data_IF_029187767684
#
_entry.id   IF_029187767684
#
_cell.length_a   1.000
_cell.length_b   1.000
_cell.length_c   1.000
_cell.angle_alpha   90.00
_cell.angle_beta   90.00
_cell.angle_gamma   90.00
#
_symmetry.space_group_name_H-M   'P 1'
#
loop_
_entity.id
_entity.type
_entity.pdbx_description
1 polymer ?
#
# COMPACT_ATOMS: atom_id res chain seq x y z
N UNK A 1 10.55 -9.14 -9.15
CA UNK A 1 9.90 -8.50 -8.11
C UNK A 1 8.02 -9.08 -8.00
N UNK A 2 7.71 -9.62 -7.08
CA UNK A 2 6.67 -10.17 -7.38
C UNK A 2 5.85 -8.71 -6.39
N UNK A 3 4.57 -8.47 -7.36
CA UNK A 3 3.61 -7.30 -6.37
C UNK A 3 2.83 -8.09 -5.20
N UNK A 4 3.72 -7.84 -4.12
CA UNK A 4 3.13 -8.81 -2.61
C UNK A 4 4.14 -8.32 -1.71
N UNK A 5 3.76 -7.49 -0.92
CA UNK A 5 3.69 -7.07 0.17
C UNK A 5 4.03 -8.38 2.07
N UNK A 6 4.06 -9.57 1.71
CA UNK A 6 4.23 -10.71 2.53
C UNK A 6 5.56 -10.99 2.37
N UNK A 7 5.64 -10.61 4.27
CA UNK A 7 7.20 -11.21 4.62
C UNK A 7 7.81 -12.09 4.94
N UNK A 8 6.84 -13.39 4.80
CA UNK A 8 7.49 -14.99 4.23
C UNK A 8 8.55 -15.02 3.33
N UNK A 9 7.54 -14.17 2.42
CA UNK A 9 8.38 -14.27 1.00
C UNK A 9 9.94 -13.94 1.12
N UNK A 10 9.95 -13.08 1.86
CA UNK A 10 11.86 -12.26 2.04
C UNK A 10 12.13 -12.33 3.55
N UNK A 11 11.70 -13.24 4.45
CA UNK A 11 12.34 -13.81 5.47
C UNK A 11 11.92 -15.23 5.78
N UNK A 12 13.13 -16.35 5.62
CA UNK A 12 14.29 -15.95 5.74
C UNK A 12 14.79 -15.28 4.18
N UNK A 13 15.85 -15.13 4.37
CA UNK A 13 16.14 -14.76 2.84
C UNK A 13 16.38 -15.72 1.76
N UNK A 14 15.59 -15.27 0.82
CA UNK A 14 15.68 -16.22 -0.78
C UNK A 14 16.99 -15.82 -1.69
N UNK A 15 16.93 -16.03 -2.09
CA UNK A 15 18.65 -15.70 -3.00
C UNK A 15 18.00 -15.08 -4.34
N UNK A 16 17.09 -15.44 -4.58
CA UNK A 16 16.27 -15.12 -6.04
C UNK A 16 15.45 -14.15 -5.74
N UNK A 17 14.68 -13.79 -4.36
CA UNK A 17 13.71 -12.78 -4.09
C UNK A 17 13.91 -11.35 -3.88
N UNK A 18 13.94 -10.36 -4.52
CA UNK A 18 13.95 -8.81 -4.25
C UNK A 18 12.65 -8.09 -3.74
N UNK A 19 12.26 -8.03 -3.10
CA UNK A 19 11.37 -7.21 -2.54
C UNK A 19 11.61 -5.64 -2.77
N UNK A 20 10.53 -4.86 -3.98
CA UNK A 20 10.52 -3.50 -3.88
C UNK A 20 9.55 -2.80 -2.99
N UNK A 21 8.63 -2.82 -2.99
CA UNK A 21 7.43 -2.47 -2.09
C UNK A 21 7.78 -2.55 -0.39
N UNK A 22 7.43 -2.04 -0.06
CA UNK A 22 7.89 -2.41 1.56
C UNK A 22 6.52 -3.69 2.09
N UNK A 23 7.06 -4.40 2.75
CA UNK A 23 5.83 -5.65 3.58
C UNK A 23 4.69 -4.80 4.45
N UNK A 24 3.92 -5.53 4.60
CA UNK A 24 2.59 -5.26 5.19
C UNK A 24 2.81 -5.62 6.37
N UNK A 25 4.04 -5.79 7.22
CA UNK A 25 4.49 -5.19 8.23
C UNK A 25 4.79 -4.10 9.02
N UNK A 26 5.26 -3.64 7.64
CA UNK A 26 5.62 -2.11 7.92
C UNK A 26 5.17 -1.26 7.72
N UNK A 27 4.28 -1.75 6.49
CA UNK A 27 2.87 -0.64 6.34
C UNK A 27 2.06 -0.51 7.62
N UNK A 28 1.89 -1.86 8.49
CA UNK A 28 0.97 -1.82 9.94
C UNK A 28 1.61 -0.89 10.76
N UNK A 29 2.65 -0.81 10.92
CA UNK A 29 3.90 -0.04 11.76
C UNK A 29 3.34 1.31 11.55
N UNK A 30 3.78 1.83 10.19
CA UNK A 30 3.22 3.03 9.66
C UNK A 30 2.15 3.70 10.14
N UNK A 31 0.69 3.00 9.68
CA UNK A 31 -0.58 2.93 10.04
C UNK A 31 -0.67 3.23 11.52
N UNK A 32 -0.05 2.38 12.58
CA UNK A 32 -0.08 2.39 13.67
C UNK A 32 0.50 4.00 14.35
N UNK A 33 1.72 3.96 13.65
CA UNK A 33 2.24 5.29 14.21
C UNK A 33 1.28 6.81 13.82
N UNK A 34 0.92 6.41 12.85
CA UNK A 34 0.20 7.69 12.07
C UNK A 34 -1.02 7.92 13.24
N UNK A 35 -2.02 6.74 13.77
CA UNK A 35 -2.86 6.69 14.18
C UNK A 35 -2.60 7.17 15.70
N UNK A 36 -1.09 6.90 16.18
CA UNK A 36 -1.26 7.29 17.31
C UNK A 36 -0.76 8.99 17.57
N UNK A 37 0.09 9.36 16.40
CA UNK A 37 -0.60 11.11 16.17
C UNK A 37 -1.25 11.46 15.72
N UNK A 38 -2.69 11.21 14.72
CA UNK A 38 -3.58 11.74 14.25
C UNK A 38 -4.51 11.65 14.77
N UNK A 39 -4.86 10.48 15.42
CA UNK A 39 -5.92 9.66 15.98
C UNK A 39 -5.98 9.43 17.44
N UNK A 40 -5.50 9.97 18.65
CA UNK A 40 -4.81 9.77 19.75
C UNK A 40 -6.24 8.87 20.52
N UNK A 41 -7.15 9.81 20.35
CA UNK A 41 -8.49 9.43 21.43
C UNK A 41 -9.96 8.75 20.38
N UNK A 42 -9.75 8.43 19.08
CA UNK A 42 -10.47 7.56 18.37
C UNK A 42 -10.69 6.35 18.91
N UNK A 43 -11.83 6.04 18.45
CA UNK A 43 -12.26 4.26 18.49
C UNK A 43 -12.24 4.23 17.62
N UNK A 44 -11.18 2.95 17.02
CA UNK A 44 -10.61 2.29 15.97
C UNK A 44 -11.84 0.61 16.25
N UNK A 45 -11.86 0.93 14.73
CA UNK A 45 -12.55 -0.43 13.95
C UNK A 45 -11.48 -0.65 12.96
N UNK A 46 -11.58 -2.02 12.61
CA UNK A 46 -10.95 -2.70 11.68
C UNK A 46 -11.46 -3.84 10.98
N UNK A 47 -11.36 -3.02 9.73
CA UNK A 47 -11.69 -4.71 8.32
C UNK A 47 -10.58 -5.28 7.48
N UNK A 48 -10.95 -6.40 7.94
CA UNK A 48 -9.84 -7.58 7.34
C UNK A 48 -10.07 -8.39 6.58
N UNK A 49 -9.60 -8.41 5.50
CA UNK A 49 -9.46 -9.90 4.25
C UNK A 49 -9.25 -11.00 5.53
N UNK A 50 -9.68 -12.35 5.33
CA UNK A 50 -9.49 -13.48 6.26
C UNK A 50 -8.14 -14.56 4.63
N UNK A 51 -7.27 -13.76 4.87
CA UNK A 51 -6.06 -14.12 4.20
C UNK A 51 -4.41 -13.75 4.56
N UNK A 52 -3.59 -13.87 3.89
CA UNK A 52 -2.10 -13.82 4.49
C UNK A 52 -2.24 -12.10 4.58
N UNK A 53 -2.06 -11.56 3.28
CA UNK A 53 -1.85 -9.87 3.47
C UNK A 53 -3.36 -8.96 4.55
N UNK A 54 -4.15 -9.45 4.68
CA UNK A 54 -5.07 -9.14 6.23
C UNK A 54 -4.36 -9.06 7.36
N UNK A 55 -4.23 -10.49 7.73
CA UNK A 55 -3.34 -11.10 9.19
C UNK A 55 -1.73 -10.52 9.24
N UNK A 56 -1.11 -10.56 8.25
CA UNK A 56 0.25 -9.87 8.79
C UNK A 56 -0.11 -8.31 8.72
N UNK A 57 -0.57 -7.61 7.91
CA UNK A 57 -0.58 -6.15 8.16
C UNK A 57 -1.26 -5.82 9.02
N UNK A 58 -2.42 -6.22 9.44
CA UNK A 58 -3.50 -6.03 10.70
C UNK A 58 -2.71 -6.23 12.26
N UNK A 59 -2.39 -7.54 12.12
CA UNK A 59 -1.29 -7.69 13.46
C UNK A 59 0.13 -7.00 13.76
N UNK A 60 0.54 -6.66 12.66
CA UNK A 60 1.63 -5.55 13.05
C UNK A 60 1.06 -4.17 13.33
N UNK A 61 -0.23 -3.67 12.84
CA UNK A 61 -0.64 -2.44 13.13
C UNK A 61 -1.19 -2.81 14.41
N UNK A 62 -1.76 -4.05 15.10
CA UNK A 62 -2.18 -4.17 16.14
C UNK A 62 -1.39 -4.44 17.39
N UNK A 63 -0.34 -4.98 16.60
CA UNK A 63 1.16 -5.40 17.94
C UNK A 63 2.30 -3.72 18.36
N UNK A 64 1.80 -3.30 16.99
CA UNK A 64 2.53 -2.00 17.42
C UNK A 64 1.66 -1.00 17.96
N UNK A 65 0.13 -0.71 18.04
CA UNK A 65 -0.36 -0.10 18.70
C UNK A 65 -0.96 -0.41 19.96
N UNK A 66 -0.79 -1.61 20.40
CA UNK A 66 -0.30 -2.35 21.59
C UNK A 66 0.83 -1.59 22.65
N UNK A 67 2.16 -1.58 22.10
CA UNK A 67 2.61 -1.03 22.61
C UNK A 67 3.31 0.39 23.23
N UNK A 68 2.21 0.81 22.65
CA UNK A 68 1.68 2.42 23.11
C UNK A 68 0.33 2.58 24.08
N UNK A 69 -0.08 1.38 24.81
CA UNK A 69 -1.66 1.23 25.70
C UNK A 69 -2.70 1.42 24.64
N UNK A 70 -2.74 1.58 23.35
CA UNK A 70 -3.55 1.69 22.64
C UNK A 70 -4.23 0.24 21.63
N UNK A 71 -5.59 0.21 21.80
CA UNK A 71 -6.16 -1.04 21.34
C UNK A 71 -7.33 -0.62 20.10
N UNK A 72 -7.68 -1.53 19.25
CA UNK A 72 -8.42 -1.59 18.34
C UNK A 72 -9.86 -2.10 19.14
N UNK A 73 -10.51 -1.20 19.12
CA UNK A 73 -11.95 -1.32 19.49
C UNK A 73 -12.81 -2.56 19.07
N UNK A 74 -12.86 -2.33 17.48
CA UNK A 74 -13.85 -3.89 16.82
C UNK A 74 -13.28 -4.22 15.52
N UNK A 75 -12.67 -5.46 15.96
CA UNK A 75 -12.04 -5.88 14.46
C UNK A 75 -13.28 -7.06 13.51
N UNK A 76 -13.92 -6.49 12.64
CA UNK A 76 -14.67 -7.43 11.45
C UNK A 76 -13.57 -8.13 10.49
N UNK A 77 -13.59 -9.51 10.38
CA UNK A 77 -13.00 -10.10 9.39
C UNK A 77 -13.89 -10.62 8.27
N UNK A 78 -13.25 -10.59 6.86
CA UNK A 78 -14.22 -11.25 6.04
C UNK A 78 -13.72 -12.19 5.16
N UNK A 79 -14.05 -13.18 4.55
CA UNK A 79 -13.24 -14.38 3.43
C UNK A 79 -13.18 -13.34 1.98
N UNK A 80 -13.22 -12.47 1.61
CA UNK A 80 -12.52 -11.69 0.47
C UNK A 80 -13.23 -11.99 -0.67
N UNK A 81 -14.69 -12.54 -0.23
CA UNK A 81 -15.68 -13.06 -0.87
C UNK A 81 -16.91 -11.59 -0.91
N UNK A 82 -18.64 -12.23 -1.31
CA UNK A 82 -19.61 -11.45 -0.67
C UNK A 82 -19.25 -11.08 0.70
N UNK A 83 -19.88 -9.85 1.10
CA UNK A 83 -19.90 -9.13 2.34
C UNK A 83 -21.26 -9.17 2.62
N UNK A 84 -21.73 -8.98 3.80
CA UNK A 84 -23.12 -8.28 3.97
C UNK A 84 -22.51 -7.05 4.29
N UNK A 85 -22.32 -6.14 3.41
CA UNK A 85 -21.59 -4.33 4.21
C UNK A 85 -22.80 -3.76 4.90
N UNK A 86 -24.09 -3.59 4.83
CA UNK A 86 -24.66 -3.26 5.85
C UNK A 86 -24.97 -3.55 7.12
N UNK A 87 -24.68 -4.84 7.54
CA UNK A 87 -24.60 -5.50 8.68
C UNK A 87 -23.41 -5.47 9.17
N UNK A 88 -22.05 -4.73 8.69
CA UNK A 88 -20.63 -4.39 8.98
C UNK A 88 -20.60 -2.48 9.75
N UNK A 89 -21.28 -2.09 8.52
CA UNK A 89 -21.78 -0.27 8.91
C UNK A 89 -22.51 -0.13 9.60
N UNK A 90 -23.45 -1.41 10.11
CA UNK A 90 -24.00 -0.92 11.47
C UNK A 90 -22.97 -1.48 12.68
N UNK A 91 -23.17 -2.13 12.46
CA UNK A 91 -21.91 -3.00 13.76
C UNK A 91 -20.77 -1.95 14.16
N UNK A 92 -19.96 -1.16 13.44
CA UNK A 92 -18.84 -0.10 13.46
C UNK A 92 -19.71 1.23 14.05
N UNK A 93 -21.11 1.53 13.46
CA UNK A 93 -21.88 2.35 13.92
C UNK A 93 -22.33 2.42 15.37
N UNK A 94 -22.82 1.27 15.62
CA UNK A 94 -23.43 0.86 17.16
C UNK A 94 -22.65 0.85 18.14
N UNK A 95 -21.06 0.48 17.50
CA UNK A 95 -19.97 0.61 18.42
C UNK A 95 -19.32 1.89 18.48
N UNK A 96 -19.87 3.13 18.16
CA UNK A 96 -19.42 4.40 18.00
C UNK A 96 -17.96 4.52 17.37
N UNK A 97 -17.31 3.62 16.10
CA UNK A 97 -16.36 3.71 16.08
C UNK A 97 -15.88 4.96 14.76
N UNK A 98 -15.00 5.57 15.31
CA UNK A 98 -14.74 6.83 14.49
C UNK A 98 -13.62 6.83 13.50
N UNK A 99 -12.90 5.68 13.71
CA UNK A 99 -12.04 5.53 12.78
C UNK A 99 -11.96 4.25 12.18
N UNK A 100 -11.91 4.11 10.53
CA UNK A 100 -11.83 2.67 9.95
C UNK A 100 -10.69 2.69 9.57
N UNK A 101 -9.97 1.54 9.92
CA UNK A 101 -8.68 1.13 9.10
C UNK A 101 -9.59 -0.36 8.18
N UNK A 102 -9.35 -0.26 6.93
CA UNK A 102 -9.48 -1.08 5.74
C UNK A 102 -8.12 -1.50 5.40
N UNK A 103 -8.13 -3.07 5.82
CA UNK A 103 -7.17 -3.96 5.46
C UNK A 103 -7.63 -4.81 4.34
N UNK A 104 -8.09 -4.41 3.64
CA UNK A 104 -9.00 -5.26 2.44
C UNK A 104 -8.53 -4.83 1.47
N UNK A 105 -9.55 -5.35 0.16
CA UNK A 105 -8.74 -5.53 -1.40
C UNK A 105 -9.95 -4.34 -2.04
N UNK A 106 -9.92 -3.53 -3.26
CA UNK A 106 -10.53 -2.48 -4.14
C UNK A 106 -12.06 -2.70 -3.57
N UNK A 107 -12.48 -3.60 -4.33
CA UNK A 107 -14.09 -4.30 -4.92
C UNK A 107 -14.84 -4.06 -3.50
N UNK A 108 -14.24 -4.89 -2.52
CA UNK A 108 -14.72 -5.01 -1.28
C UNK A 108 -14.73 -3.39 0.03
N UNK A 109 -13.78 -2.83 -0.45
CA UNK A 109 -13.52 -1.58 0.28
C UNK A 109 -14.39 -0.35 0.03
N UNK A 110 -14.66 -0.20 -1.89
CA UNK A 110 -15.28 0.46 -2.15
C UNK A 110 -16.86 -0.12 -2.15
N UNK A 111 -17.11 -1.23 -1.92
CA UNK A 111 -18.78 -1.48 -1.44
C UNK A 111 -19.46 -1.14 0.21
N UNK A 112 -18.09 -1.36 1.13
CA UNK A 112 -18.34 -0.62 1.82
C UNK A 112 -18.20 0.83 2.08
N UNK A 113 -17.23 1.73 1.58
CA UNK A 113 -17.60 3.14 1.48
C UNK A 113 -19.01 3.47 1.05
N UNK A 114 -19.68 2.87 -0.05
CA UNK A 114 -21.04 2.92 -0.60
C UNK A 114 -22.17 2.82 0.82
N UNK A 115 -21.90 1.79 1.38
CA UNK A 115 -22.59 1.29 2.26
C UNK A 115 -22.73 2.13 3.25
N UNK A 116 -21.86 2.62 3.78
CA UNK A 116 -21.75 3.46 4.55
C UNK A 116 -21.91 4.61 4.62
N UNK A 117 -21.42 5.46 3.09
CA UNK A 117 -22.09 6.56 2.91
C UNK A 117 -23.84 6.60 3.02
N UNK A 118 -25.14 5.48 2.42
CA UNK A 118 -25.96 5.26 2.77
C UNK A 118 -26.44 5.29 3.62
N UNK A 119 -25.91 4.48 4.76
CA UNK A 119 -26.62 4.64 6.51
C UNK A 119 -25.97 5.94 7.12
N UNK A 120 -25.25 6.95 6.15
CA UNK A 120 -25.06 7.66 7.20
C UNK A 120 -24.10 8.04 7.96
N UNK A 121 -23.12 6.52 8.10
CA UNK A 121 -22.28 6.45 9.13
C UNK A 121 -20.67 7.31 8.26
N UNK A 122 -20.28 8.04 8.77
CA UNK A 122 -19.00 9.15 8.86
C UNK A 122 -17.80 8.81 9.31
N UNK A 123 -17.22 8.11 9.59
CA UNK A 123 -15.53 7.45 10.25
C UNK A 123 -14.55 8.21 9.72
N UNK A 124 -13.77 8.80 10.15
CA UNK A 124 -12.68 8.68 9.54
C UNK A 124 -12.16 7.41 8.73
N UNK A 125 -11.22 7.57 7.58
CA UNK A 125 -11.07 6.62 6.77
C UNK A 125 -9.76 6.24 7.03
N UNK A 126 -8.80 5.20 7.14
CA UNK A 126 -7.28 5.11 6.59
C UNK A 126 -7.45 3.86 6.31
N UNK A 127 -6.45 3.35 4.89
CA UNK A 127 -6.38 1.92 4.06
C UNK A 127 -4.86 1.89 3.73
N UNK A 128 -4.89 0.85 3.63
CA UNK A 128 -3.48 0.53 3.02
C UNK A 128 -3.16 0.97 1.47
N UNK A 129 -1.79 0.93 1.15
CA UNK A 129 -1.45 0.86 -0.37
C UNK A 129 -2.19 0.15 -1.18
N UNK A 130 -2.17 -1.32 -1.45
CA UNK A 130 -3.27 -2.01 -1.92
C UNK A 130 -4.54 -1.26 -2.53
N UNK A 131 -5.61 -0.43 -1.84
CA UNK A 131 -6.27 0.05 -2.43
C UNK A 131 -6.38 1.58 -2.39
N UNK A 132 -5.14 1.82 -2.87
CA UNK A 132 -4.49 3.26 -3.19
C UNK A 132 -4.56 3.57 -4.23
N UNK A 133 -5.14 3.12 -4.96
CA UNK A 133 -5.14 3.15 -6.69
C UNK A 133 -6.54 3.92 -7.30
N UNK A 134 -6.88 4.55 -8.30
CA UNK A 134 -7.73 5.09 -8.73
C UNK A 134 -9.05 4.43 -8.88
N UNK A 135 -8.91 2.87 -9.04
CA UNK A 135 -9.87 2.20 -9.23
C UNK A 135 -10.64 2.20 -7.91
N UNK A 136 -10.26 2.47 -6.64
CA UNK A 136 -11.06 3.01 -5.20
C UNK A 136 -12.13 4.25 -5.74
N UNK A 137 -11.51 4.76 -6.14
CA UNK A 137 -12.20 6.38 -6.33
C UNK A 137 -13.51 5.93 -7.52
N UNK A 138 -13.18 5.22 -8.50
CA UNK A 138 -13.83 4.74 -9.79
C UNK A 138 -15.30 4.25 -8.91
N UNK A 139 -14.75 3.11 -8.57
CA UNK A 139 -16.29 2.17 -7.86
C UNK A 139 -16.72 3.13 -7.06
N UNK A 140 -16.24 3.29 -6.04
CA UNK A 140 -16.82 4.12 -4.87
C UNK A 140 -17.70 5.15 -5.29
N UNK A 141 -16.99 6.02 -6.60
CA UNK A 141 -17.31 7.75 -6.28
C UNK A 141 -16.74 8.49 -5.17
N UNK A 142 -16.87 9.63 -5.65
CA UNK A 142 -15.94 10.99 -5.32
C UNK A 142 -16.26 11.20 -4.01
N UNK A 143 -17.96 11.29 -3.80
CA UNK A 143 -18.08 11.40 -2.34
C UNK A 143 -18.29 10.37 -1.35
N UNK A 144 -18.36 9.22 -1.58
CA UNK A 144 -17.98 7.83 -0.92
C UNK A 144 -16.54 7.76 0.23
N UNK A 145 -15.73 8.12 -1.16
CA UNK A 145 -14.43 8.34 -1.00
C UNK A 145 -13.46 9.23 -0.32
N UNK A 146 -14.25 10.29 -0.32
CA UNK A 146 -14.17 11.88 0.51
C UNK A 146 -13.21 11.85 1.57
N UNK A 147 -12.17 12.80 1.65
CA UNK A 147 -10.99 12.55 2.80
C UNK A 147 -10.51 10.92 3.25
N UNK A 148 -11.15 10.18 1.90
CA UNK A 148 -10.28 8.63 2.77
C UNK A 148 -8.61 8.64 2.72
N UNK A 149 -7.57 8.22 3.72
CA UNK A 149 -6.75 8.66 3.80
C UNK A 149 -5.88 7.12 3.21
N UNK A 150 -4.41 6.74 2.87
CA UNK A 150 -4.38 5.44 2.10
C UNK A 150 -3.13 5.44 2.48
N UNK A 151 -2.58 4.84 2.46
CA UNK A 151 -0.97 4.87 2.41
C UNK A 151 -0.38 4.61 0.76
N UNK A 152 0.62 4.94 0.01
CA UNK A 152 0.72 4.85 -1.11
C UNK A 152 2.38 5.01 -1.28
N UNK A 153 2.75 4.36 -2.84
CA UNK A 153 4.33 4.48 -3.20
C UNK A 153 4.68 6.04 -2.95
N UNK A 154 5.39 6.08 -2.33
CA UNK A 154 6.15 7.60 -2.48
C UNK A 154 6.19 8.42 -3.89
N UNK A 155 5.44 9.35 -4.59
CA UNK A 155 5.68 10.05 -5.49
C UNK A 155 6.90 11.15 -5.76
N UNK A 156 7.70 11.19 -6.25
CA UNK A 156 8.49 12.39 -6.70
C UNK A 156 8.18 13.24 -7.19
N UNK A 157 8.65 14.50 -6.97
CA UNK A 157 7.91 15.84 -7.07
C UNK A 157 7.50 15.35 -9.10
N UNK A 158 6.21 16.07 -9.39
CA UNK A 158 6.14 16.38 -10.72
C UNK A 158 6.60 16.93 -11.41
N UNK A 159 8.10 17.84 -11.34
CA UNK A 159 9.27 18.42 -11.69
C UNK A 159 10.89 17.46 -11.73
N UNK A 160 10.38 16.12 -11.41
CA UNK A 160 11.29 15.44 -11.11
C UNK A 160 11.57 14.32 -12.70
N UNK A 161 13.09 14.12 -12.92
CA UNK A 161 12.83 13.11 -14.11
C UNK A 161 12.57 12.51 -14.53
N UNK A 162 12.35 10.94 -13.53
CA UNK A 162 11.93 9.80 -13.76
C UNK A 162 10.52 10.21 -13.50
N UNK A 163 9.52 10.88 -12.69
CA UNK A 163 8.59 11.38 -12.79
C UNK A 163 7.46 12.15 -14.17
N UNK A 164 8.29 12.78 -15.01
CA UNK A 164 8.32 13.05 -15.94
C UNK A 164 8.22 11.89 -16.98
N UNK A 165 9.00 11.24 -17.10
CA UNK A 165 9.44 10.30 -18.14
C UNK A 165 8.13 9.20 -17.96
N UNK A 166 7.79 8.47 -16.53
CA UNK A 166 7.17 7.92 -16.40
C UNK A 166 5.39 8.35 -16.89
N UNK A 167 5.06 9.73 -16.59
CA UNK A 167 4.24 10.46 -16.77
C UNK A 167 3.86 10.46 -18.76
N UNK A 168 4.63 10.42 -19.14
CA UNK A 168 5.07 10.80 -20.71
C UNK A 168 4.85 9.17 -21.27
N UNK A 169 5.70 8.26 -20.69
CA UNK A 169 5.58 7.10 -21.18
C UNK A 169 4.11 6.36 -21.27
N UNK A 170 3.23 6.23 -19.90
CA UNK A 170 2.05 6.12 -19.27
C UNK A 170 1.12 6.86 -20.51
N UNK A 171 1.13 8.27 -20.81
CA UNK A 171 0.51 8.95 -21.92
C UNK A 171 0.62 7.94 -23.50
N UNK A 172 1.46 7.68 -23.80
CA UNK A 172 2.12 7.33 -25.33
C UNK A 172 1.74 5.66 -24.80
N UNK A 173 1.67 5.03 -24.23
CA UNK A 173 1.50 3.70 -24.29
C UNK A 173 0.20 2.87 -23.96
N UNK A 174 -0.38 3.93 -23.24
CA UNK A 174 -1.82 3.97 -22.05
C UNK A 174 -2.58 5.05 -22.19
N UNK A 175 -3.12 5.32 -23.20
CA UNK A 175 -3.53 7.03 -23.25
C UNK A 175 -4.78 7.13 -22.04
N UNK A 176 -5.58 5.96 -22.28
CA UNK A 176 -6.74 5.72 -21.77
C UNK A 176 -6.61 5.70 -19.95
N UNK A 177 -5.38 5.28 -19.84
CA UNK A 177 -5.60 4.69 -18.26
C UNK A 177 -4.83 5.98 -17.32
N UNK A 178 -5.51 6.19 -16.29
CA UNK A 178 -5.07 6.82 -14.86
C UNK A 178 -4.00 6.11 -14.07
N UNK A 179 -2.68 6.79 -14.36
CA UNK A 179 -1.18 6.32 -13.45
C UNK A 179 -1.98 6.69 -12.16
N UNK A 180 -1.66 5.23 -11.44
CA UNK A 180 -1.66 5.00 -9.58
C UNK A 180 -0.42 4.54 -9.34
N UNK A 181 -0.83 4.28 -8.34
CA UNK A 181 0.19 3.35 -7.41
C UNK A 181 0.71 1.94 -7.84
N UNK A 182 0.24 1.59 -8.61
CA UNK A 182 0.33 0.21 -9.03
C UNK A 182 1.19 -0.07 -10.26
N UNK A 183 0.57 1.10 -11.11
CA UNK A 183 1.55 1.67 -12.73
C UNK A 183 3.01 1.97 -11.77
N UNK A 184 3.14 2.67 -11.05
CA UNK A 184 4.32 2.91 -10.43
C UNK A 184 5.01 2.26 -9.96
N UNK A 185 4.74 1.05 -8.99
CA UNK A 185 5.87 0.41 -9.14
C UNK A 185 5.96 -0.61 -9.31
N UNK A 186 5.10 -1.44 -10.79
CA UNK A 186 5.12 -1.95 -12.16
C UNK A 186 6.47 -1.46 -13.23
N UNK A 187 6.26 -0.19 -13.14
CA UNK A 187 7.26 0.44 -13.99
C UNK A 187 8.56 1.09 -13.11
N UNK A 188 8.66 0.82 -12.04
CA UNK A 188 10.15 1.25 -11.12
C UNK A 188 10.89 -0.05 -11.07
N UNK A 189 9.99 -1.47 -10.82
CA UNK A 189 10.32 -2.72 -10.84
C UNK A 189 10.66 -2.62 -11.97
N UNK A 190 10.49 -2.35 -13.33
CA UNK A 190 11.28 -2.78 -14.58
C UNK A 190 12.16 -2.05 -14.68
N UNK A 191 12.30 -0.82 -13.86
CA UNK A 191 13.62 0.08 -14.10
C UNK A 191 14.96 -0.70 -13.02
N UNK A 192 14.22 -1.52 -12.22
CA UNK A 192 15.47 -2.34 -10.97
C UNK A 192 15.86 -2.99 -11.62
N UNK A 193 15.39 -4.01 -12.92
CA UNK A 193 15.56 -5.21 -13.84
C UNK A 193 16.29 -4.42 -14.70
N UNK A 194 16.39 -3.36 -15.30
CA UNK A 194 17.00 -2.72 -16.70
C UNK A 194 18.28 -2.56 -15.38
N UNK A 195 18.45 -1.68 -14.93
CA UNK A 195 19.19 -0.73 -13.99
C UNK A 195 20.71 -2.58 -13.12
N UNK A 196 20.12 -3.82 -12.92
CA UNK A 196 20.86 -4.52 -12.32
C UNK A 196 21.16 -5.85 -14.04
N UNK A 197 20.73 -5.79 -14.58
CA UNK A 197 21.13 -5.89 -16.16
C UNK A 197 22.17 -4.81 -16.46
N UNK A 198 22.12 -3.46 -16.80
CA UNK A 198 23.18 -3.31 -16.72
C UNK A 198 24.47 -3.46 -15.98
N UNK A 199 24.36 -3.55 -14.86
CA UNK A 199 25.44 -3.81 -14.18
C UNK A 199 26.57 -4.80 -13.60
N UNK A 200 24.98 -5.84 -14.35
CA UNK A 200 25.81 -7.45 -15.06
C UNK A 200 26.66 -7.36 -15.77
N UNK A 201 26.67 -6.77 -17.15
CA UNK A 201 27.22 -6.62 -18.19
C UNK A 201 26.98 -7.44 -18.94
N UNK A 202 27.50 -7.71 -20.12
CA UNK A 202 27.41 -8.46 -21.26
C UNK A 202 27.81 -10.05 -20.90
N UNK A 203 28.15 -10.25 -20.11
CA UNK A 203 28.43 -11.81 -19.34
C UNK A 203 27.49 -12.14 -18.35
N UNK A 204 26.56 -12.11 -18.97
CA UNK A 204 24.92 -12.31 -17.87
C UNK A 204 25.14 -13.58 -17.76
N UNK A 205 25.21 -13.43 -16.55
CA UNK A 205 24.92 -14.83 -15.53
C UNK A 205 23.45 -14.76 -14.36
N UNK A 206 22.97 -16.20 -14.27
CA UNK A 206 21.67 -15.87 -13.01
C UNK A 206 22.68 -15.04 -11.92
N UNK A 207 23.43 -15.64 -11.03
CA UNK A 207 24.54 -15.32 -10.08
C UNK A 207 24.85 -13.66 -10.54
N UNK A 208 25.69 -13.47 -11.61
CA UNK A 208 25.82 -12.30 -12.21
C UNK A 208 24.97 -11.16 -11.71
N UNK A 209 23.72 -11.58 -12.26
CA UNK A 209 22.70 -10.65 -11.75
C UNK A 209 21.90 -10.52 -10.63
N UNK A 210 22.16 -11.44 -9.91
CA UNK A 210 21.76 -10.93 -8.25
C UNK A 210 22.64 -10.05 -7.91
N UNK A 211 24.27 -10.61 -7.65
CA UNK A 211 25.26 -9.75 -7.58
C UNK A 211 24.86 -8.25 -7.63
N UNK A 212 24.59 -7.75 -9.14
CA UNK A 212 24.53 -6.46 -9.57
C UNK A 212 23.44 -5.93 -8.71
N UNK A 213 21.49 -6.59 -8.37
CA UNK A 213 21.25 -6.06 -7.29
C UNK A 213 21.32 -5.96 -6.12
N UNK A 214 22.82 -6.69 -5.69
CA UNK A 214 22.92 -6.15 -4.18
C UNK A 214 23.88 -5.51 -4.38
N UNK A 215 24.48 -4.99 -5.41
CA UNK A 215 25.39 -3.93 -5.35
C UNK A 215 24.82 -2.89 -5.44
N UNK A 216 23.41 -1.98 -5.39
CA UNK A 216 22.93 -1.05 -5.20
C UNK A 216 22.64 -0.84 -4.18
N UNK A 217 23.04 0.45 -3.72
CA UNK A 217 22.98 1.37 -2.80
C UNK A 217 22.76 2.70 -3.02
N UNK A 218 21.81 3.06 -1.95
CA UNK A 218 20.81 4.41 -1.96
C UNK A 218 20.69 5.07 -4.00
N UNK A 219 20.39 3.62 -4.88
CA UNK A 219 20.04 3.78 -6.14
C UNK A 219 18.68 4.97 -6.35
N UNK A 220 19.01 6.19 -6.39
CA UNK A 220 17.80 7.00 -7.11
C UNK A 220 17.73 7.10 -8.67
N UNK A 221 17.95 6.39 -9.39
CA UNK A 221 18.19 6.56 -10.86
C UNK A 221 16.34 5.58 -11.50
N UNK A 222 15.65 5.73 -10.84
CA UNK A 222 14.22 5.24 -10.83
C UNK A 222 13.41 6.27 -10.89
N UNK A 223 11.74 5.78 -10.77
CA UNK A 223 10.70 6.43 -10.50
C UNK A 223 10.40 6.90 -8.87
N UNK A 224 11.39 5.56 -8.37
CA UNK A 224 10.66 5.62 -6.55
C UNK A 224 11.87 6.03 -5.51
N UNK A 225 11.67 6.43 -4.85
CA UNK A 225 12.89 7.16 -3.49
C UNK A 225 14.06 5.80 -3.65
N UNK A 226 15.19 6.43 -2.57
CA UNK A 226 16.43 5.87 -3.07
C UNK A 226 15.95 4.00 -2.88
N UNK A 227 16.88 3.44 -3.48
CA UNK A 227 17.00 1.61 -3.21
C UNK A 227 17.83 1.10 -3.07
N UNK A 228 17.91 0.87 -2.06
CA UNK A 228 19.43 -0.27 -1.42
C UNK A 228 18.74 -2.05 -1.57
N UNK A 229 19.82 -2.93 -1.58
CA UNK A 229 20.23 -3.96 -1.58
C UNK A 229 21.24 -4.56 -0.95
N UNK A 230 21.65 -5.88 -0.21
CA UNK A 230 22.77 -6.42 0.08
C UNK A 230 22.71 -7.81 -0.14
N UNK A 231 23.48 -8.32 0.22
CA UNK A 231 23.55 -10.03 -0.21
C UNK A 231 22.92 -10.62 1.42
N UNK A 232 22.43 -9.67 2.61
CA UNK A 232 21.65 -10.20 3.86
C UNK A 232 20.45 -9.85 3.51
N UNK A 233 20.11 -8.35 2.55
CA UNK A 233 19.07 -7.52 2.58
C UNK A 233 18.41 -7.43 1.31
N UNK A 234 16.83 -8.26 1.05
CA UNK A 234 16.56 -7.81 0.04
C UNK A 234 15.13 -6.72 -0.52
N UNK A 235 15.21 -6.20 0.82
CA UNK A 235 14.18 -5.25 1.33
C UNK A 235 14.35 -4.08 0.23
N UNK A 236 13.44 -3.67 -0.34
CA UNK A 236 13.99 -2.30 -1.26
C UNK A 236 13.20 -0.96 -0.54
N UNK A 237 12.16 -1.10 -0.93
CA UNK A 237 11.58 0.20 -0.15
C UNK A 237 11.13 -0.27 1.19
N UNK A 238 11.23 1.00 2.09
CA UNK A 238 11.25 0.91 4.11
C UNK A 238 10.46 1.96 4.33
N UNK A 239 9.68 2.60 3.32
CA UNK A 239 8.84 3.68 3.40
C UNK A 239 7.89 4.38 2.47
N UNK A 240 6.44 4.60 3.38
CA UNK A 240 5.20 5.25 2.17
C UNK A 240 5.17 6.21 2.63
N UNK A 241 4.21 6.79 1.80
CA UNK A 241 3.66 8.09 1.71
C UNK A 241 2.17 8.12 2.53
N UNK A 242 1.86 9.19 2.67
CA UNK A 242 0.24 9.01 2.65
C UNK A 242 -0.56 9.75 1.64
N UNK A 243 -1.76 9.61 1.18
CA UNK A 243 -2.72 10.69 0.17
C UNK A 243 -3.83 10.42 0.69
N UNK A 244 -4.58 11.23 0.35
CA UNK A 244 -5.80 11.49 0.87
C UNK A 244 -6.86 11.95 -0.75
N UNK A 245 -7.85 11.56 -0.39
CA UNK A 245 -9.27 11.07 -1.55
C UNK A 245 -9.92 12.99 -2.09
N UNK A 246 -9.40 13.44 -2.17
CA UNK A 246 -10.16 14.82 -2.34
C UNK A 246 -10.72 15.55 -3.97
N UNK A 247 -11.82 15.37 -3.86
CA UNK A 247 -12.86 15.36 -5.21
C UNK A 247 -12.72 14.65 -5.74
N UNK A 248 -12.83 13.04 -6.08
CA UNK A 248 -12.23 12.17 -6.61
C UNK A 248 -11.41 11.83 -7.40
N UNK A 249 -9.99 12.57 -6.35
CA UNK A 249 -8.78 12.29 -6.86
C UNK A 249 -8.15 12.38 -5.39
N UNK A 250 -6.82 11.25 -6.00
CA UNK A 250 -5.27 11.15 -4.90
C UNK A 250 -4.79 12.74 -5.18
N UNK A 251 -4.38 12.91 -3.73
CA UNK A 251 -3.51 14.25 -3.65
C UNK A 251 -2.74 13.71 -2.44
#
# INVERSE_FOLDING_TARGET
SPHSGITTWGKPLKKNYFALQPSYEIEGMILAQYILEAYPDHKIGLLVVDDQFGQEGSQALISELEKFDRKIDLVLVHPGGKMDQRAWVEKFSESNIELVVLYTYVKPAADFLLAARQADFRPDWLGTYVISGPDLLELSGAKAAEGFLATSYPAGPRSHRGERLFLKQMKRLYPEETPGSHSRIGYAAAQLVVEGLRRAGSELTRDGFIKALESLQDWTGGLLPAVSYSADDHRGLTALALQRAINGRWV
#
